data_IF_314745813050
#
_entry.id   IF_314745813050
#
_cell.length_a   1.000
_cell.length_b   1.000
_cell.length_c   1.000
_cell.angle_alpha   90.00
_cell.angle_beta   90.00
_cell.angle_gamma   90.00
#
_symmetry.space_group_name_H-M   'P 1'
#
loop_
_entity.id
_entity.type
_entity.pdbx_description
1 polymer ?
#
# COMPACT_ATOMS: atom_id res chain seq x y z
N UNK A 1 -38.20 15.72 -10.39
CA UNK A 1 -38.12 14.43 -9.31
C UNK A 1 -37.01 13.90 -8.95
N UNK A 2 -37.06 14.02 -7.50
CA UNK A 2 -35.81 13.42 -7.08
C UNK A 2 -36.19 11.63 -7.17
N UNK A 3 -35.51 11.05 -7.41
CA UNK A 3 -35.38 9.36 -7.34
C UNK A 3 -35.38 8.99 -5.84
N UNK A 4 -36.25 8.56 -5.30
CA UNK A 4 -36.59 7.64 -3.99
C UNK A 4 -34.83 7.66 -3.33
N UNK A 5 -34.77 8.13 -2.54
CA UNK A 5 -34.14 7.69 -1.19
C UNK A 5 -35.03 6.27 -0.42
N UNK A 6 -34.73 5.25 -0.76
CA UNK A 6 -35.28 4.46 0.26
C UNK A 6 -34.39 2.82 -0.59
N UNK A 7 -33.05 2.89 -0.87
CA UNK A 7 -32.26 1.82 -1.93
C UNK A 7 -31.13 1.49 -1.29
N UNK A 8 -30.53 2.17 -0.24
CA UNK A 8 -28.85 2.06 0.59
C UNK A 8 -29.29 1.90 1.91
N UNK A 9 -29.58 0.36 2.53
CA UNK A 9 -29.22 -0.50 3.42
C UNK A 9 -28.60 0.45 3.91
N UNK A 10 -28.32 0.83 5.72
CA UNK A 10 -27.84 1.29 6.50
C UNK A 10 -26.19 0.61 6.68
N UNK A 11 -26.44 -0.35 6.42
CA UNK A 11 -25.09 -0.91 6.12
C UNK A 11 -24.29 -0.50 5.08
N UNK A 12 -24.83 -0.52 4.12
CA UNK A 12 -24.29 -0.41 2.60
C UNK A 12 -23.70 1.56 3.01
N UNK A 13 -24.69 2.09 3.52
CA UNK A 13 -24.43 3.87 3.80
C UNK A 13 -23.04 4.11 4.46
N UNK A 14 -22.75 2.62 5.64
CA UNK A 14 -21.72 2.87 6.75
C UNK A 14 -20.57 2.93 5.55
N UNK A 15 -20.61 1.59 4.64
CA UNK A 15 -19.37 0.66 4.15
C UNK A 15 -19.21 2.22 3.21
N UNK A 16 -20.16 3.31 2.35
CA UNK A 16 -19.79 3.92 1.76
C UNK A 16 -19.07 5.02 2.29
N UNK A 17 -19.53 5.86 3.46
CA UNK A 17 -19.00 7.00 4.97
C UNK A 17 -17.26 6.19 4.80
N UNK A 18 -17.16 5.12 5.10
CA UNK A 18 -15.61 4.44 5.56
C UNK A 18 -15.14 4.75 3.95
N UNK A 19 -15.19 4.68 2.85
CA UNK A 19 -14.97 4.38 1.83
C UNK A 19 -14.39 5.69 1.69
N UNK A 20 -15.20 6.91 1.86
CA UNK A 20 -14.82 8.64 1.76
C UNK A 20 -13.83 8.83 2.69
N UNK A 21 -13.94 8.63 3.87
CA UNK A 21 -13.06 8.94 4.80
C UNK A 21 -11.55 8.30 4.19
N UNK A 22 -11.29 6.86 4.31
CA UNK A 22 -9.97 6.47 3.57
C UNK A 22 -9.90 7.21 2.24
N UNK A 23 -10.77 7.57 1.84
CA UNK A 23 -9.96 8.37 -0.10
C UNK A 23 -9.72 9.75 0.53
N UNK A 24 -10.11 10.17 0.88
CA UNK A 24 -9.75 11.33 1.82
C UNK A 24 -7.71 11.30 2.50
N UNK A 25 -7.84 10.05 3.23
CA UNK A 25 -6.42 9.70 3.46
C UNK A 25 -5.83 9.56 2.69
N UNK A 26 -5.88 9.04 1.51
CA UNK A 26 -5.08 8.50 0.31
C UNK A 26 -5.39 8.79 -0.87
N UNK A 27 -6.41 9.14 -1.49
CA UNK A 27 -6.26 9.58 -2.95
C UNK A 27 -6.21 10.83 -2.90
N UNK A 28 -7.20 11.92 -1.96
CA UNK A 28 -7.36 13.20 -2.09
C UNK A 28 -5.82 14.08 -0.94
N UNK A 29 -5.16 13.38 -0.62
CA UNK A 29 -3.82 13.50 0.52
C UNK A 29 -3.11 14.02 -0.34
N UNK A 30 -2.58 13.67 -1.78
CA UNK A 30 -1.56 13.85 -2.25
C UNK A 30 -0.54 12.78 -2.36
N UNK A 31 -0.58 12.25 -1.55
CA UNK A 31 1.01 11.55 -0.81
C UNK A 31 1.24 10.11 -1.23
N UNK A 32 0.07 9.39 -1.94
CA UNK A 32 0.29 8.22 -2.40
C UNK A 32 -0.02 8.39 -4.34
N UNK A 33 1.21 9.26 -4.67
CA UNK A 33 0.88 9.73 -6.14
C UNK A 33 1.63 8.48 -7.02
N UNK A 34 2.62 7.51 -6.40
CA UNK A 34 2.90 6.58 -7.49
C UNK A 34 1.77 5.31 -7.01
N UNK A 35 1.61 5.08 -6.14
CA UNK A 35 1.14 3.82 -5.54
C UNK A 35 -0.41 4.02 -5.99
N UNK A 36 -1.21 5.36 -6.25
CA UNK A 36 -2.44 5.00 -6.27
C UNK A 36 -2.86 4.56 -7.41
N UNK A 37 -2.31 4.98 -8.74
CA UNK A 37 -2.72 3.90 -10.27
C UNK A 37 -3.15 2.56 -9.98
N UNK A 38 -1.48 1.59 -9.29
CA UNK A 38 -1.78 0.64 -8.89
C UNK A 38 -2.73 -0.19 -8.19
N UNK A 39 -2.57 0.99 -6.95
CA UNK A 39 -3.87 0.37 -5.91
C UNK A 39 -5.65 0.35 -6.76
N UNK A 40 -5.37 1.50 -7.59
CA UNK A 40 -7.17 1.48 -8.19
C UNK A 40 -6.74 0.63 -9.83
N UNK A 41 -5.59 0.29 -10.48
CA UNK A 41 -5.52 -0.86 -11.48
C UNK A 41 -6.95 -0.47 -12.51
N UNK A 42 -7.64 -1.88 -13.06
CA UNK A 42 -8.50 -1.77 -13.84
C UNK A 42 -10.23 -1.77 -13.47
N UNK A 43 -10.17 -1.60 -12.06
CA UNK A 43 -11.28 -1.93 -11.47
C UNK A 43 -11.27 -0.72 -10.19
N UNK A 44 -11.12 0.61 -10.26
CA UNK A 44 -10.52 1.29 -9.30
C UNK A 44 -11.75 1.54 -7.91
N UNK A 45 -13.14 1.69 -8.29
CA UNK A 45 -13.91 1.40 -7.17
C UNK A 45 -14.45 0.07 -6.20
N UNK A 46 -14.13 -1.06 -7.12
CA UNK A 46 -13.79 -2.06 -6.40
C UNK A 46 -12.78 -2.60 -5.39
N UNK A 47 -11.40 -2.22 -6.42
CA UNK A 47 -10.06 -2.31 -5.45
C UNK A 47 -9.96 -1.53 -4.11
N UNK A 48 -10.43 -0.02 -3.70
CA UNK A 48 -10.33 0.87 -3.38
C UNK A 48 -11.74 0.69 -2.04
N UNK A 49 -12.80 -0.48 -2.45
CA UNK A 49 -14.15 -0.44 -1.76
C UNK A 49 -13.06 -2.07 -0.96
N UNK A 50 -12.84 -2.48 -1.33
CA UNK A 50 -11.90 -3.71 -0.93
C UNK A 50 -11.04 -3.63 -0.06
N UNK A 51 -10.14 -2.31 0.01
CA UNK A 51 -9.50 -1.82 0.74
C UNK A 51 -9.49 -1.06 1.78
N UNK A 52 -10.66 -0.24 1.90
CA UNK A 52 -11.10 0.34 2.42
C UNK A 52 -12.03 -0.62 3.88
N UNK A 53 -12.68 -1.19 3.58
CA UNK A 53 -13.07 -2.80 4.53
C UNK A 53 -12.22 -3.02 4.96
N UNK A 54 -10.99 -3.95 4.20
CA UNK A 54 -9.77 -4.07 5.40
C UNK A 54 -8.94 -3.63 6.29
N UNK A 55 -9.13 -1.89 5.53
CA UNK A 55 -8.48 -0.81 6.62
C UNK A 55 -9.47 -0.90 8.07
N UNK A 56 -10.61 -1.15 7.78
CA UNK A 56 -11.66 -0.87 8.88
C UNK A 56 -11.19 -2.19 10.03
N UNK A 57 -11.78 -3.11 9.11
CA UNK A 57 -11.45 -4.45 9.72
C UNK A 57 -10.08 -4.76 10.83
N UNK A 58 -9.08 -3.95 9.79
CA UNK A 58 -7.70 -4.10 10.61
C UNK A 58 -7.51 -3.13 12.19
N UNK A 59 -8.27 -1.88 11.89
CA UNK A 59 -7.62 -0.92 12.70
C UNK A 59 -9.20 -0.14 13.39
N UNK A 60 -10.24 -0.77 13.26
CA UNK A 60 -11.25 0.08 14.07
C UNK A 60 -11.99 1.56 13.54
N UNK A 61 -10.44 1.83 12.73
CA UNK A 61 -10.52 3.48 12.98
C UNK A 61 -10.47 4.26 11.19
N UNK A 62 -11.26 5.01 11.15
CA UNK A 62 -11.26 6.02 9.75
C UNK A 62 -10.67 7.35 9.79
N UNK A 63 -9.91 7.47 11.24
CA UNK A 63 -9.45 8.79 11.26
C UNK A 63 -8.36 8.80 12.26
N UNK A 64 -7.04 9.84 12.09
CA UNK A 64 -6.32 9.56 13.34
C UNK A 64 -5.07 8.67 13.19
N UNK A 65 -5.14 7.90 11.92
CA UNK A 65 -4.41 7.13 11.73
C UNK A 65 -2.88 7.75 11.57
N UNK A 66 -1.72 7.34 12.05
CA UNK A 66 -0.63 8.11 12.22
C UNK A 66 -0.05 7.83 10.80
N UNK A 67 0.87 8.68 9.96
CA UNK A 67 0.83 8.48 8.91
C UNK A 67 2.05 7.42 8.50
N UNK A 68 3.07 7.50 9.11
CA UNK A 68 3.78 5.81 9.19
C UNK A 68 2.75 4.42 9.39
N UNK A 69 1.91 4.55 10.42
CA UNK A 69 1.15 3.21 10.50
C UNK A 69 0.11 3.64 8.72
N UNK A 70 -0.28 4.41 8.63
CA UNK A 70 -1.08 4.26 7.86
C UNK A 70 0.17 3.89 6.07
N UNK A 71 1.11 4.16 5.92
CA UNK A 71 1.57 3.30 4.82
C UNK A 71 1.81 1.87 4.90
N UNK A 72 2.07 1.37 6.16
CA UNK A 72 2.51 0.09 6.73
C UNK A 72 0.96 -0.53 6.92
N UNK A 73 0.01 0.18 6.85
CA UNK A 73 -1.43 -0.86 7.16
C UNK A 73 -1.82 -0.61 4.97
N UNK A 74 -1.01 0.73 4.25
CA UNK A 74 -1.87 0.57 2.65
C UNK A 74 -0.52 -0.71 2.22
N UNK A 75 0.48 -0.75 2.96
CA UNK A 75 1.65 -1.80 1.95
C UNK A 75 0.65 -3.27 2.27
N UNK A 76 -0.04 -3.35 3.76
CA UNK A 76 0.15 -4.55 3.90
C UNK A 76 -1.62 -5.02 2.96
N UNK A 77 -2.17 -3.52 2.80
CA UNK A 77 -3.55 -3.75 2.28
C UNK A 77 -3.13 -3.97 0.51
N UNK A 78 -2.60 -3.90 -0.36
CA UNK A 78 -1.82 -3.84 -1.59
C UNK A 78 -0.69 -5.20 -1.93
N UNK A 79 -0.70 -6.08 -1.01
CA UNK A 79 -0.06 -7.23 -0.90
C UNK A 79 -0.92 -8.21 -0.45
N UNK A 80 -1.79 -8.42 0.44
CA UNK A 80 -2.90 -9.05 1.14
C UNK A 80 -4.18 -9.50 -0.05
N UNK A 81 -4.42 -7.88 -0.03
CA UNK A 81 -6.40 -8.14 -0.38
C UNK A 81 -6.03 -7.51 -2.25
N UNK A 82 -4.89 -7.02 -2.79
CA UNK A 82 -5.14 -6.41 -3.92
C UNK A 82 -4.28 -7.59 -4.96
N UNK A 83 -3.57 -8.28 -4.11
CA UNK A 83 -2.19 -9.39 -4.79
C UNK A 83 -1.21 -8.65 -5.27
N UNK A 84 -0.57 -7.04 -5.07
CA UNK A 84 0.23 -6.80 -5.95
C UNK A 84 1.34 -7.16 -5.20
N UNK A 85 2.67 -7.71 -5.87
CA UNK A 85 3.87 -8.21 -5.42
C UNK A 85 4.97 -7.24 -4.27
N UNK A 86 5.10 -8.18 -3.42
CA UNK A 86 5.44 -7.22 -2.36
C UNK A 86 6.80 -6.08 -2.25
N UNK A 87 7.96 -6.55 -3.44
CA UNK A 87 8.68 -5.48 -3.80
C UNK A 87 8.28 -4.71 -4.74
N UNK A 88 7.31 -4.70 -5.54
CA UNK A 88 6.39 -3.73 -6.34
C UNK A 88 5.72 -2.77 -5.89
N UNK A 89 4.76 -3.18 -4.10
CA UNK A 89 4.39 -2.77 -3.38
C UNK A 89 4.95 -2.06 -2.78
N UNK A 90 6.38 -2.27 -2.17
CA UNK A 90 7.75 -1.54 -1.45
C UNK A 90 8.05 -0.36 -1.97
N UNK A 91 8.15 -0.53 -3.62
CA UNK A 91 9.16 0.86 -4.54
C UNK A 91 8.02 1.85 -4.60
N UNK A 92 6.62 1.46 -4.89
CA UNK A 92 5.95 2.47 -5.04
C UNK A 92 5.42 3.22 -3.87
N UNK A 93 5.52 2.68 -2.49
CA UNK A 93 5.03 3.21 -1.23
C UNK A 93 6.52 3.93 -0.79
N UNK A 94 7.33 3.34 -1.38
CA UNK A 94 9.03 3.88 -0.97
C UNK A 94 8.65 5.27 -1.38
N UNK A 95 8.93 5.17 -2.68
CA UNK A 95 8.42 6.66 -3.76
C UNK A 95 8.22 7.88 -3.28
N UNK A 96 6.67 7.67 -3.02
CA UNK A 96 5.81 8.11 -1.78
C UNK A 96 5.99 8.38 -0.64
N UNK A 97 6.29 7.55 0.29
CA UNK A 97 6.84 7.94 1.38
C UNK A 97 8.58 8.83 1.50
N UNK A 98 8.79 9.25 1.10
CA UNK A 98 10.11 9.99 0.75
C UNK A 98 9.80 11.56 0.25
N UNK A 99 8.71 11.15 -0.22
CA UNK A 99 7.94 12.70 -0.62
C UNK A 99 7.30 13.40 0.63
N UNK A 100 7.21 12.87 1.77
CA UNK A 100 6.45 13.39 2.77
C UNK A 100 7.51 14.00 3.69
N UNK A 101 9.06 13.69 3.76
CA UNK A 101 9.79 14.53 4.95
C UNK A 101 10.04 13.79 6.26
N UNK A 102 8.89 12.72 6.38
CA UNK A 102 9.07 11.92 7.91
C UNK A 102 10.05 11.49 7.86
N UNK A 103 10.52 11.27 9.36
CA UNK A 103 11.80 10.74 9.92
C UNK A 103 11.77 9.15 9.87
N UNK A 104 12.44 8.32 10.09
CA UNK A 104 12.31 6.78 9.90
C UNK A 104 11.73 6.04 9.28
N UNK A 105 11.89 4.98 8.78
CA UNK A 105 11.32 3.92 7.39
C UNK A 105 10.50 2.99 8.10
N UNK A 106 9.62 2.99 8.04
CA UNK A 106 8.70 1.85 7.82
C UNK A 106 8.93 0.58 7.97
N UNK A 107 8.83 -0.40 8.61
CA UNK A 107 9.03 -1.59 8.52
C UNK A 107 9.43 -2.80 7.14
N UNK A 108 7.83 -2.08 6.48
CA UNK A 108 7.82 -2.63 5.28
C UNK A 108 9.39 -2.16 4.82
N UNK A 109 9.46 -1.18 4.40
CA UNK A 109 10.80 -0.27 3.50
C UNK A 109 12.23 -0.60 3.97
N UNK A 110 12.79 -1.16 5.46
CA UNK A 110 13.76 -1.52 6.43
C UNK A 110 13.75 -3.21 6.02
N UNK A 111 12.39 -3.77 5.79
CA UNK A 111 12.78 -5.19 5.34
C UNK A 111 13.15 -5.47 3.65
N UNK A 112 12.48 -4.95 3.32
CA UNK A 112 12.48 -4.33 1.46
C UNK A 112 13.88 -4.51 1.43
N UNK A 113 14.75 -3.41 2.09
CA UNK A 113 16.32 -2.88 1.99
C UNK A 113 17.30 -3.90 2.60
N UNK A 114 16.82 -4.53 3.13
CA UNK A 114 17.13 -5.75 3.95
C UNK A 114 17.71 -7.00 3.15
N UNK A 115 16.52 -7.34 2.21
CA UNK A 115 16.46 -8.36 1.15
C UNK A 115 17.57 -7.57 -0.17
N UNK A 116 17.34 -6.70 -0.56
CA UNK A 116 18.38 -6.33 -1.55
C UNK A 116 19.36 -6.33 -1.48
N UNK A 117 19.97 -5.80 -0.19
CA UNK A 117 21.55 -6.24 0.75
C UNK A 117 21.73 -7.78 0.39
N UNK A 118 21.08 -8.84 1.08
CA UNK A 118 21.55 -9.87 1.07
C UNK A 118 21.67 -10.36 -0.33
N UNK A 119 20.91 -10.01 -1.39
CA UNK A 119 20.89 -10.57 -3.21
C UNK A 119 22.00 -10.14 -3.33
N UNK A 120 22.08 -8.53 -3.13
CA UNK A 120 23.38 -8.40 -3.79
C UNK A 120 24.73 -8.92 -3.34
N UNK A 121 24.90 -9.22 -2.17
CA UNK A 121 26.14 -9.94 -1.66
C UNK A 121 26.11 -11.05 -2.23
N UNK A 122 24.66 -12.19 -2.07
CA UNK A 122 24.94 -13.36 -2.67
C UNK A 122 25.12 -13.14 -4.40
N UNK A 123 24.93 -12.25 -4.93
CA UNK A 123 25.62 -12.37 -6.67
C UNK A 123 26.75 -12.33 -6.69
N UNK A 124 27.60 -11.43 -5.52
CA UNK A 124 28.67 -10.80 -5.55
C UNK A 124 29.72 -12.19 -5.69
N UNK A 125 29.30 -13.17 -4.36
CA UNK A 125 29.66 -14.47 -4.07
C UNK A 125 29.73 -15.42 -5.34
N UNK A 126 28.94 -15.64 -5.85
CA UNK A 126 28.71 -16.76 -7.18
C UNK A 126 29.53 -16.05 -8.21
N UNK A 127 29.57 -14.76 -8.19
CA UNK A 127 30.84 -14.70 -9.46
C UNK A 127 31.91 -14.66 -9.37
N UNK A 128 32.49 -14.72 -7.91
CA UNK A 128 33.93 -14.95 -7.43
C UNK A 128 34.37 -16.47 -7.69
N UNK A 129 33.54 -17.22 -7.54
CA UNK A 129 33.76 -18.54 -7.70
C UNK A 129 33.75 -19.37 -9.11
N UNK A 130 32.81 -18.50 -9.74
CA UNK A 130 33.48 -19.27 -11.30
C UNK A 130 34.73 -18.73 -12.25
N UNK A 131 35.39 -17.25 -11.81
CA UNK A 131 36.78 -16.85 -11.89
C UNK A 131 37.91 -17.82 -11.29
N UNK A 132 37.49 -18.86 -10.31
CA UNK A 132 38.97 -19.49 -10.36
C UNK A 132 38.59 -20.75 -10.61
N UNK A 133 37.84 -21.13 -11.56
CA UNK A 133 37.68 -22.62 -12.33
C UNK A 133 38.77 -22.56 -13.77
N UNK A 134 38.89 -21.33 -14.13
CA UNK A 134 39.41 -21.37 -15.46
C UNK A 134 40.55 -21.22 -16.14
N UNK A 135 41.58 -21.11 -15.48
CA UNK A 135 42.88 -21.55 -15.21
C UNK A 135 43.49 -22.78 -15.57
#
# INVERSE_FOLDING_TARGET
DILSNDRIDFASMQRLNRFTRYWDLIGNSGRFRETLPALLGEAPFERFMQLSEWLYAATGQVHRIALKRLFELVYQGLVTQLGIEPDTAASLLGQDYRRTGSKGLPGFLQADGARERAGAAGRISRNTRQLRYSS
#
